data_IF_526376066349
#
_entry.id   IF_526376066349
#
_cell.length_a   1.000
_cell.length_b   1.000
_cell.length_c   1.000
_cell.angle_alpha   90.00
_cell.angle_beta   90.00
_cell.angle_gamma   90.00
#
_symmetry.space_group_name_H-M   'P 1'
#
loop_
_entity.id
_entity.type
_entity.pdbx_description
1 polymer ?
#
# COMPACT_ATOMS: atom_id res chain seq x y z
N UNK A 1 -14.81 17.37 20.19
CA UNK A 1 -13.81 17.53 19.21
C UNK A 1 -13.94 16.70 18.08
N UNK A 2 -14.21 16.80 16.60
CA UNK A 2 -15.07 15.83 15.60
C UNK A 2 -13.94 15.31 14.51
N UNK A 3 -13.71 14.52 14.73
CA UNK A 3 -12.93 13.78 13.76
C UNK A 3 -13.41 13.01 12.18
N UNK A 4 -13.29 13.28 11.24
CA UNK A 4 -13.58 12.63 9.48
C UNK A 4 -12.89 11.90 9.80
N UNK A 5 -13.03 10.52 9.42
CA UNK A 5 -12.89 9.85 9.22
C UNK A 5 -13.30 8.69 7.51
N UNK A 6 -12.01 9.08 6.58
CA UNK A 6 -12.22 8.95 4.95
C UNK A 6 -12.03 7.10 5.17
N UNK A 7 -12.87 5.80 4.57
CA UNK A 7 -12.33 4.67 4.91
C UNK A 7 -12.62 4.07 3.23
N UNK A 8 -12.02 3.51 2.32
CA UNK A 8 -12.47 2.93 1.34
C UNK A 8 -11.79 1.17 1.20
N UNK A 9 -12.69 0.82 0.97
CA UNK A 9 -13.07 -0.90 0.68
C UNK A 9 -11.88 -1.27 -0.42
N UNK A 10 -10.84 -2.20 -0.47
CA UNK A 10 -10.15 -2.56 -1.50
C UNK A 10 -10.40 -4.20 -0.99
N UNK A 11 -10.33 -4.91 -2.31
CA UNK A 11 -9.91 -6.11 -2.66
C UNK A 11 -8.78 -6.43 -3.05
N UNK A 12 -8.05 -7.10 -2.19
CA UNK A 12 -6.77 -7.31 -2.46
C UNK A 12 -6.90 -9.12 -3.06
N UNK A 13 -6.53 -9.63 -3.68
CA UNK A 13 -6.45 -10.57 -4.13
C UNK A 13 -5.03 -11.31 -5.14
N UNK A 14 -4.91 -12.21 -3.98
CA UNK A 14 -3.80 -12.86 -4.47
C UNK A 14 -3.49 -13.72 -5.89
N UNK A 15 -2.25 -13.43 -6.63
CA UNK A 15 -2.55 -14.14 -7.99
C UNK A 15 -2.08 -15.68 -8.05
N UNK A 16 -3.37 -16.13 -8.82
CA UNK A 16 -3.19 -17.64 -9.17
C UNK A 16 -1.68 -18.40 -9.74
N UNK A 17 -1.66 -19.22 -9.65
CA UNK A 17 -0.21 -19.93 -10.14
C UNK A 17 -0.30 -19.47 -11.40
N UNK A 18 1.44 -19.13 -12.23
CA UNK A 18 2.25 -19.56 -11.81
C UNK A 18 2.87 -18.92 -10.50
N UNK A 19 2.11 -17.97 -9.90
CA UNK A 19 2.71 -16.92 -8.82
C UNK A 19 2.82 -18.23 -7.65
N UNK A 20 3.91 -18.73 -6.76
CA UNK A 20 3.94 -19.31 -5.74
C UNK A 20 3.37 -18.67 -4.72
N UNK A 21 1.89 -18.22 -4.27
CA UNK A 21 1.49 -17.53 -3.10
C UNK A 21 1.25 -17.89 -2.15
N UNK A 22 1.52 -19.73 -2.32
CA UNK A 22 1.09 -20.64 -0.89
C UNK A 22 0.19 -19.94 -0.18
N UNK A 23 -1.11 -19.40 -0.64
CA UNK A 23 -1.60 -19.10 0.15
C UNK A 23 -3.12 -19.81 0.38
N UNK A 24 -3.67 -19.73 1.17
CA UNK A 24 -5.15 -20.37 1.53
C UNK A 24 -6.86 -19.59 0.94
N UNK A 25 -7.06 -20.80 0.56
CA UNK A 25 -8.60 -20.18 0.13
C UNK A 25 -9.47 -20.61 1.24
N UNK A 26 -9.47 -19.54 2.24
CA UNK A 26 -10.52 -19.82 3.62
C UNK A 26 -12.07 -20.10 3.41
N UNK A 27 -12.53 -19.29 2.13
CA UNK A 27 -13.80 -19.20 1.77
C UNK A 27 -14.22 -20.58 1.32
N UNK A 28 -13.74 -21.11 -0.07
CA UNK A 28 -13.62 -22.90 -0.25
C UNK A 28 -13.29 -23.67 1.33
N UNK A 29 -12.63 -23.56 1.74
CA UNK A 29 -12.02 -24.00 2.83
C UNK A 29 -13.79 -24.07 4.29
N UNK A 30 -14.00 -22.97 4.28
CA UNK A 30 -15.25 -22.90 5.13
C UNK A 30 -16.80 -23.49 4.53
N UNK A 31 -16.73 -23.05 3.17
CA UNK A 31 -18.18 -24.12 2.54
C UNK A 31 -17.77 -25.78 2.50
N UNK A 32 -16.52 -26.36 2.26
CA UNK A 32 -16.31 -27.24 2.12
C UNK A 32 -16.61 -28.07 3.67
N UNK A 33 -16.36 -26.70 4.88
CA UNK A 33 -16.91 -27.72 6.75
C UNK A 33 -17.88 -27.17 6.78
N UNK A 34 -19.04 -27.48 6.06
CA UNK A 34 -20.41 -26.59 6.17
C UNK A 34 -20.59 -25.76 7.01
N UNK A 35 -19.96 -24.26 6.37
CA UNK A 35 -20.10 -23.37 7.03
C UNK A 35 -19.06 -23.16 8.71
N UNK A 36 -18.24 -23.53 8.71
CA UNK A 36 -17.73 -23.52 10.13
C UNK A 36 -16.26 -23.72 9.75
N UNK A 37 -15.11 -22.57 10.51
CA UNK A 37 -14.22 -22.09 10.49
C UNK A 37 -13.29 -20.83 10.52
N UNK A 38 -12.38 -20.91 10.20
CA UNK A 38 -11.84 -19.27 10.00
C UNK A 38 -12.13 -18.89 8.71
N UNK A 39 -12.12 -17.86 8.58
CA UNK A 39 -12.45 -16.88 7.43
C UNK A 39 -10.89 -15.95 6.65
N UNK A 40 -10.40 -15.50 7.73
CA UNK A 40 -8.72 -15.07 7.39
C UNK A 40 -8.04 -14.95 8.66
N UNK A 41 -6.75 -15.07 7.76
CA UNK A 41 -5.05 -15.27 8.76
C UNK A 41 -5.74 -15.03 9.66
N UNK A 42 -6.37 -13.91 10.69
CA UNK A 42 -6.35 -13.93 12.06
C UNK A 42 -7.42 -14.51 12.73
N UNK A 43 -8.20 -14.37 11.98
CA UNK A 43 -9.11 -15.78 12.56
C UNK A 43 -8.59 -17.11 12.69
N UNK A 44 -7.97 -17.48 11.60
CA UNK A 44 -7.36 -18.48 11.94
C UNK A 44 -6.31 -18.61 13.07
N UNK A 45 -5.36 -17.66 13.18
CA UNK A 45 -4.71 -17.78 14.44
C UNK A 45 -5.07 -17.41 15.52
N UNK A 46 -6.59 -16.96 15.81
CA UNK A 46 -7.44 -17.25 17.03
C UNK A 46 -8.27 -18.30 16.71
N UNK A 47 -8.54 -19.28 16.37
CA UNK A 47 -8.82 -20.58 16.14
C UNK A 47 -7.82 -21.26 16.80
N UNK A 48 -6.32 -21.30 15.97
CA UNK A 48 -5.49 -21.99 16.59
C UNK A 48 -5.06 -22.08 17.92
N UNK A 49 -4.86 -20.78 18.28
CA UNK A 49 -4.74 -20.36 19.73
C UNK A 49 -6.23 -20.99 20.85
N UNK A 50 -7.57 -21.31 20.50
CA UNK A 50 -8.39 -22.04 21.21
C UNK A 50 -7.99 -22.98 21.73
N UNK A 51 -8.12 -23.83 19.97
CA UNK A 51 -7.69 -24.89 20.09
C UNK A 51 -6.59 -25.55 20.88
N UNK A 52 -5.85 -25.11 20.69
CA UNK A 52 -4.54 -25.42 21.43
C UNK A 52 -4.88 -25.10 23.01
N UNK A 53 -5.54 -24.31 23.33
CA UNK A 53 -5.92 -23.88 24.87
C UNK A 53 -6.65 -25.09 25.21
N UNK A 54 -7.66 -25.24 24.56
CA UNK A 54 -8.82 -26.77 24.42
C UNK A 54 -7.96 -28.33 24.81
N UNK A 55 -7.45 -28.36 24.09
CA UNK A 55 -6.42 -29.82 23.84
C UNK A 55 -5.73 -29.43 25.19
N UNK A 56 -5.04 -28.82 25.90
CA UNK A 56 -4.38 -28.57 27.14
C UNK A 56 -5.21 -28.60 28.50
N UNK A 57 -6.74 -28.36 28.63
CA UNK A 57 -7.47 -28.13 29.06
C UNK A 57 -7.18 -27.05 29.65
N UNK A 58 -6.82 -26.11 29.43
CA UNK A 58 -6.80 -24.39 30.20
C UNK A 58 -7.77 -23.88 29.89
N UNK A 59 -8.02 -22.94 31.14
CA UNK A 59 -9.10 -21.79 30.10
C UNK A 59 -9.04 -20.69 29.12
N UNK A 60 -9.83 -20.00 28.79
CA UNK A 60 -9.65 -19.12 27.63
C UNK A 60 -9.09 -17.73 27.86
N UNK A 61 -8.03 -17.32 27.43
CA UNK A 61 -8.14 -15.93 28.10
C UNK A 61 -8.71 -14.70 27.22
N UNK A 62 -9.39 -14.18 27.90
CA UNK A 62 -10.31 -12.77 27.37
C UNK A 62 -9.47 -12.18 25.95
N UNK A 63 -8.40 -12.61 25.60
CA UNK A 63 -7.88 -12.15 24.78
C UNK A 63 -8.13 -12.93 23.01
N UNK A 64 -8.21 -14.31 23.52
CA UNK A 64 -8.76 -14.61 22.13
C UNK A 64 -10.16 -14.46 21.62
N UNK A 65 -10.15 -13.75 20.74
CA UNK A 65 -12.06 -13.34 20.13
C UNK A 65 -12.16 -13.79 18.78
N UNK A 66 -12.23 -15.28 19.26
CA UNK A 66 -12.65 -16.37 18.65
C UNK A 66 -14.01 -16.94 19.05
N UNK A 67 -15.25 -17.39 18.38
CA UNK A 67 -16.16 -17.57 19.30
C UNK A 67 -16.16 -18.79 19.95
N UNK A 68 -16.82 -19.24 21.25
CA UNK A 68 -16.53 -20.30 21.81
C UNK A 68 -17.29 -20.31 22.92
N UNK A 69 -17.82 -21.85 23.38
CA UNK A 69 -18.47 -21.34 24.60
C UNK A 69 -17.74 -22.24 25.90
N UNK A 70 -16.33 -22.07 25.91
CA UNK A 70 -15.74 -22.81 27.14
C UNK A 70 -15.54 -21.50 28.17
N UNK A 71 -15.57 -21.65 29.19
CA UNK A 71 -15.34 -20.80 30.13
C UNK A 71 -13.92 -19.95 30.06
N UNK A 72 -14.01 -18.66 29.97
CA UNK A 72 -12.81 -17.68 30.57
C UNK A 72 -12.17 -17.22 31.81
N UNK A 73 -10.59 -17.40 31.36
CA UNK A 73 -9.99 -17.28 32.79
C UNK A 73 -10.38 -16.63 33.67
N UNK A 74 -9.82 -16.19 34.83
CA UNK A 74 -10.28 -15.53 35.86
C UNK A 74 -8.97 -14.22 36.13
N UNK A 75 -9.70 -12.97 36.00
CA UNK A 75 -9.12 -11.94 35.86
C UNK A 75 -7.32 -11.82 36.67
N UNK A 76 -6.65 -11.88 35.68
CA UNK A 76 -5.12 -12.06 36.22
C UNK A 76 -4.41 -13.67 36.01
N UNK A 77 -5.40 -14.02 35.58
CA UNK A 77 -4.73 -15.20 34.61
C UNK A 77 -4.53 -15.75 33.49
N UNK A 78 -3.39 -15.75 33.16
CA UNK A 78 -3.06 -15.54 31.24
C UNK A 78 -2.58 -17.51 31.31
N UNK A 79 -3.75 -17.95 30.40
CA UNK A 79 -2.98 -19.26 30.25
C UNK A 79 -2.60 -19.43 28.94
N UNK A 80 -2.38 -18.44 28.01
CA UNK A 80 -1.73 -18.12 26.41
C UNK A 80 -0.51 -17.58 26.86
N UNK A 81 0.39 -18.62 25.93
CA UNK A 81 2.03 -18.09 26.29
C UNK A 81 2.41 -17.81 24.69
N UNK A 82 3.34 -16.56 24.88
CA UNK A 82 4.05 -16.48 23.75
C UNK A 82 4.83 -17.38 22.86
N UNK A 83 4.98 -18.57 23.25
CA UNK A 83 4.86 -19.34 22.23
C UNK A 83 4.19 -20.65 21.42
N UNK A 84 2.52 -20.79 22.26
CA UNK A 84 1.63 -20.61 21.61
C UNK A 84 0.76 -19.82 20.72
N UNK A 85 1.15 -18.12 20.88
CA UNK A 85 0.69 -17.26 20.06
C UNK A 85 1.96 -17.68 18.75
N UNK A 86 2.89 -17.60 18.73
CA UNK A 86 3.84 -17.38 17.64
C UNK A 86 3.84 -18.69 16.61
N UNK A 87 3.46 -20.17 17.17
CA UNK A 87 3.29 -21.11 16.72
C UNK A 87 2.20 -21.03 15.69
N UNK A 88 0.93 -20.78 16.41
CA UNK A 88 -0.28 -20.01 15.69
C UNK A 88 0.26 -19.31 14.64
N UNK A 89 0.76 -18.31 14.85
CA UNK A 89 1.17 -17.36 13.43
C UNK A 89 1.80 -18.35 12.10
N UNK A 90 2.72 -18.50 12.87
CA UNK A 90 3.86 -19.74 11.59
C UNK A 90 2.60 -20.90 11.34
N UNK A 91 2.11 -21.41 11.40
CA UNK A 91 0.96 -22.38 11.11
C UNK A 91 0.23 -21.82 9.97
N UNK A 92 -0.73 -20.50 10.41
CA UNK A 92 -1.74 -20.18 9.73
C UNK A 92 -0.61 -19.45 8.21
N UNK A 93 -1.37 -19.50 7.02
CA UNK A 93 -1.26 -19.07 6.01
C UNK A 93 -2.25 -17.69 5.70
N UNK A 94 -1.86 -17.13 4.79
CA UNK A 94 -2.38 -15.73 4.37
C UNK A 94 -3.55 -15.96 3.53
N UNK A 95 -4.77 -15.36 3.86
CA UNK A 95 -5.67 -15.40 2.59
C UNK A 95 -5.44 -15.23 1.04
N UNK A 96 -5.89 -15.79 0.07
CA UNK A 96 -6.00 -15.73 -0.90
C UNK A 96 -6.58 -14.61 -1.38
N UNK A 97 -7.55 -14.16 -0.80
CA UNK A 97 -8.94 -13.46 -1.16
C UNK A 97 -8.56 -12.64 0.11
N UNK A 98 -8.78 -11.37 0.06
CA UNK A 98 -8.67 -10.70 1.75
C UNK A 98 -8.97 -9.26 1.70
N UNK A 99 -10.29 -8.79 1.90
CA UNK A 99 -10.81 -7.12 2.30
C UNK A 99 -10.31 -6.50 2.85
N UNK A 100 -9.52 -5.22 2.32
CA UNK A 100 -8.51 -4.74 3.52
C UNK A 100 -9.41 -2.90 3.44
N UNK A 101 -9.75 -2.16 4.63
CA UNK A 101 -9.93 -1.39 5.18
C UNK A 101 -8.51 -0.56 4.80
N UNK A 102 -8.57 0.16 3.31
CA UNK A 102 -7.52 1.17 3.75
C UNK A 102 -8.08 2.37 4.41
N UNK A 103 -7.45 3.11 5.08
CA UNK A 103 -7.83 4.61 5.82
C UNK A 103 -6.96 5.06 4.50
N UNK A 104 -7.61 6.09 4.19
CA UNK A 104 -7.32 6.99 2.95
C UNK A 104 -6.38 8.14 3.39
N UNK A 105 -5.04 7.76 3.66
CA UNK A 105 -4.19 8.54 4.10
C UNK A 105 -3.34 8.93 2.41
N UNK A 106 -3.94 10.14 1.75
CA UNK A 106 -3.64 10.48 0.75
C UNK A 106 -3.07 9.80 -0.34
N UNK A 107 -4.02 9.20 -1.23
CA UNK A 107 -3.21 8.81 -2.55
C UNK A 107 -3.38 9.59 -3.95
N UNK A 108 -1.92 9.02 -4.10
CA UNK A 108 -1.63 9.15 -5.77
C UNK A 108 -1.48 10.59 -6.01
N UNK A 109 -2.59 11.40 -6.10
CA UNK A 109 -2.22 12.83 -6.49
C UNK A 109 -0.89 13.60 -6.32
N UNK A 110 -0.78 13.63 -5.16
CA UNK A 110 0.34 14.16 -4.08
C UNK A 110 1.76 13.84 -5.01
N UNK A 111 1.35 12.46 -5.30
CA UNK A 111 3.30 11.55 -5.68
C UNK A 111 3.06 12.39 -7.18
N UNK A 112 2.14 12.12 -8.10
CA UNK A 112 1.90 12.89 -9.45
C UNK A 112 2.29 14.47 -9.94
N UNK A 113 1.88 14.95 -8.88
CA UNK A 113 2.12 16.71 -8.65
C UNK A 113 3.99 16.51 -8.50
N UNK A 114 4.50 15.71 -7.35
CA UNK A 114 6.16 15.80 -6.94
C UNK A 114 6.76 15.62 -8.08
N UNK A 115 6.34 14.28 -8.75
CA UNK A 115 6.90 14.18 -10.01
C UNK A 115 7.21 14.64 -11.27
N UNK A 116 5.58 15.42 -11.33
CA UNK A 116 5.03 16.09 -12.63
C UNK A 116 6.27 17.38 -12.31
N UNK A 117 5.91 18.17 -10.91
CA UNK A 117 6.87 19.44 -10.69
C UNK A 117 8.78 18.94 -10.79
N UNK A 118 8.92 18.01 -10.41
CA UNK A 118 10.33 17.89 -10.82
C UNK A 118 10.54 17.54 -12.53
N UNK A 119 10.11 16.87 -12.89
CA UNK A 119 10.08 17.16 -14.53
C UNK A 119 9.80 18.17 -15.15
N UNK A 120 8.92 18.74 -14.66
CA UNK A 120 8.62 20.96 -15.14
C UNK A 120 10.18 21.62 -15.34
N UNK A 121 10.08 21.71 -14.26
CA UNK A 121 11.52 22.34 -13.90
C UNK A 121 13.06 21.27 -14.68
N UNK A 122 13.23 20.55 -14.74
CA UNK A 122 14.06 19.94 -15.85
C UNK A 122 14.37 19.99 -17.20
N UNK A 123 12.83 20.17 -17.67
CA UNK A 123 12.93 20.15 -19.22
C UNK A 123 12.98 21.88 -19.54
N UNK A 124 12.02 22.70 -18.65
CA UNK A 124 12.08 24.06 -18.43
C UNK A 124 13.49 24.53 -18.26
N UNK A 125 14.37 23.69 -17.89
CA UNK A 125 16.05 24.52 -18.34
C UNK A 125 16.49 23.97 -19.08
N UNK A 126 16.60 22.81 -19.30
CA UNK A 126 16.75 22.61 -20.75
C UNK A 126 16.86 23.59 -21.92
N UNK A 127 14.93 23.39 -22.04
CA UNK A 127 14.93 24.31 -23.18
C UNK A 127 15.85 25.67 -23.32
N UNK A 128 15.84 26.51 -22.13
CA UNK A 128 15.82 27.81 -21.41
C UNK A 128 17.87 27.79 -22.44
N UNK A 129 18.72 26.72 -21.73
CA UNK A 129 20.08 26.79 -22.10
C UNK A 129 19.91 25.97 -23.79
N UNK A 130 19.27 25.60 -24.15
CA UNK A 130 19.05 25.65 -25.56
C UNK A 130 18.71 26.87 -26.48
N UNK A 131 17.78 27.47 -26.09
CA UNK A 131 17.79 28.93 -26.54
C UNK A 131 18.74 29.94 -26.23
N UNK A 132 19.25 30.09 -25.03
CA UNK A 132 20.66 31.04 -24.77
C UNK A 132 21.43 30.39 -26.07
N UNK A 133 22.08 29.62 -26.12
CA UNK A 133 22.86 28.55 -26.95
C UNK A 133 22.29 28.94 -28.64
N UNK A 134 21.14 28.53 -29.03
CA UNK A 134 20.89 29.50 -30.11
C UNK A 134 21.35 31.00 -30.63
N UNK A 135 21.08 31.74 -29.98
CA UNK A 135 21.03 32.88 -29.76
C UNK A 135 22.92 33.24 -29.84
N UNK A 136 23.55 32.64 -29.20
CA UNK A 136 24.55 32.99 -29.06
C UNK A 136 25.22 32.51 -30.25
N UNK A 137 25.15 31.19 -30.33
CA UNK A 137 25.77 30.89 -32.28
C UNK A 137 25.47 32.00 -33.50
N UNK A 138 24.07 32.09 -33.06
CA UNK A 138 23.40 33.01 -34.09
C UNK A 138 24.28 34.48 -34.22
N UNK A 139 24.24 35.27 -32.79
CA UNK A 139 25.64 36.20 -32.54
C UNK A 139 27.03 35.70 -33.41
N UNK A 140 27.59 35.11 -32.87
CA UNK A 140 28.75 34.47 -33.25
C UNK A 140 28.94 34.08 -34.79
N UNK A 141 27.70 33.74 -35.85
CA UNK A 141 27.90 33.68 -37.04
C UNK A 141 27.08 34.07 -37.85
N UNK A 142 26.68 34.78 -37.39
CA UNK A 142 25.63 35.99 -38.57
C UNK A 142 26.14 37.56 -38.11
N UNK A 143 27.33 38.08 -38.11
CA UNK A 143 27.94 39.18 -37.77
C UNK A 143 27.65 39.91 -39.34
N UNK A 144 27.51 39.26 -40.57
CA UNK A 144 27.83 39.86 -42.04
C UNK A 144 26.35 40.23 -42.49
N UNK A 145 25.43 40.22 -41.86
CA UNK A 145 23.85 40.73 -42.63
C UNK A 145 23.38 41.79 -42.13
N UNK A 146 23.74 42.36 -40.99
CA UNK A 146 23.03 43.84 -40.30
C UNK A 146 24.02 45.19 -40.98
N UNK A 147 24.97 45.11 -41.77
CA UNK A 147 25.65 46.20 -42.31
C UNK A 147 24.49 46.88 -44.19
N UNK A 148 23.66 46.28 -44.25
CA UNK A 148 23.04 46.94 -45.48
C UNK A 148 21.51 47.59 -45.29
N UNK A 149 21.19 48.68 -44.29
CA UNK A 149 20.12 49.33 -43.82
C UNK A 149 20.02 50.45 -43.35
N UNK A 150 20.89 51.69 -43.46
CA UNK A 150 20.79 53.26 -43.16
C UNK A 150 21.52 53.87 -44.11
N UNK A 151 21.01 54.06 -45.21
CA UNK A 151 20.44 54.94 -46.12
C UNK A 151 19.44 55.65 -46.31
N UNK A 152 19.58 57.51 -45.87
CA UNK A 152 18.31 58.08 -46.75
C UNK A 152 17.27 58.07 -46.13
N UNK A 153 17.24 59.43 -45.03
CA UNK A 153 16.20 60.58 -44.83
C UNK A 153 17.06 62.11 -44.15
N UNK A 154 18.00 62.57 -44.60
CA UNK A 154 18.06 64.12 -43.85
C UNK A 154 17.72 65.09 -45.18
N UNK A 155 16.74 65.78 -44.30
CA UNK A 155 15.62 66.64 -44.76
C UNK A 155 15.94 67.95 -43.98
N UNK A 156 16.56 68.60 -44.66
CA UNK A 156 16.98 70.30 -43.99
C UNK A 156 17.99 71.05 -44.16
#
# INVERSE_FOLDING_TARGET
MQYNAYVSMQTQELLPSPYDTHCLDFLELWKKNNGTGPLNHLQCVEFCQLNKLVEQGKCIDKNVDYPHNIQLCRKNYQSLTSDIVKNCTLECRDACHAWKMMSGAIQSVEMFSYIGGLFSIHVAGAVFIVFDLFETICYLFLPHLTDEGQNGADFG
#
